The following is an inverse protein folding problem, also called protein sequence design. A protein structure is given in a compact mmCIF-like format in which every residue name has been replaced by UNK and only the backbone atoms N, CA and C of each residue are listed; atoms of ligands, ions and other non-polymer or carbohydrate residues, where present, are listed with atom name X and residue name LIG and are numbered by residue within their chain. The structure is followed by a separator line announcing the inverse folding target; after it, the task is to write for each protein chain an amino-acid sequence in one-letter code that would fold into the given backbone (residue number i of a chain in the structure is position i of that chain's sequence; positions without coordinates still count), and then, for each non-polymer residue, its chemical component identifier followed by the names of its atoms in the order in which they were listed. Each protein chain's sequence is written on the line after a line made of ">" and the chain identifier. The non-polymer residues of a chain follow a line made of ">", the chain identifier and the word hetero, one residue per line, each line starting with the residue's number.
data_IF_646721000855
#
_entry.id   IF_646721000855
#
_cell.length_a   1.000
_cell.length_b   1.000
_cell.length_c   1.000
_cell.angle_alpha   90.00
_cell.angle_beta   90.00
_cell.angle_gamma   90.00
#
_symmetry.space_group_name_H-M   'P 1'
#
loop_
_entity.id
_entity.type
_entity.pdbx_description
1 polymer ?
#
# COMPACT_ATOMS: atom_id res chain seq x y z
N UNK A 1 12.67 105.25 43.91
CA UNK A 1 11.98 106.02 43.30
C UNK A 1 12.88 106.10 41.98
N UNK A 2 12.14 106.23 40.55
CA UNK A 2 13.30 106.87 39.25
C UNK A 2 14.34 106.30 38.70
N UNK A 3 14.34 105.49 37.15
CA UNK A 3 13.43 105.19 36.51
C UNK A 3 14.34 105.31 34.73
N UNK A 4 13.27 105.34 33.97
CA UNK A 4 13.84 104.46 32.83
C UNK A 4 14.84 106.03 32.33
N UNK A 5 16.18 105.58 31.35
CA UNK A 5 16.05 104.79 30.32
C UNK A 5 17.06 105.37 29.55
N UNK A 6 18.20 104.59 28.29
CA UNK A 6 17.39 103.87 27.36
C UNK A 6 18.65 102.95 26.39
N UNK A 7 18.15 102.26 25.37
CA UNK A 7 18.37 101.08 24.70
C UNK A 7 20.02 101.61 23.21
N UNK A 8 20.76 100.81 23.13
CA UNK A 8 20.99 101.03 22.00
C UNK A 8 21.63 99.00 21.51
N UNK A 9 22.04 99.18 20.00
CA UNK A 9 23.07 98.10 19.41
C UNK A 9 22.02 96.50 19.46
N UNK A 10 21.55 96.16 19.01
CA UNK A 10 20.72 94.64 18.39
C UNK A 10 20.59 94.78 16.95
N UNK A 11 21.60 94.36 16.25
CA UNK A 11 21.21 94.87 14.45
C UNK A 11 22.42 94.14 13.83
N UNK A 12 22.88 93.08 13.89
CA UNK A 12 23.78 92.44 12.75
C UNK A 12 24.05 90.98 12.93
N UNK A 13 23.80 90.16 13.94
CA UNK A 13 24.46 88.70 13.88
C UNK A 13 23.48 87.45 12.97
N UNK A 14 22.08 88.17 12.79
CA UNK A 14 20.97 86.31 12.61
C UNK A 14 21.69 86.04 11.66
N UNK A 15 21.89 86.19 10.21
CA UNK A 15 21.98 86.28 8.57
C UNK A 15 22.81 84.84 8.47
N UNK A 16 23.52 84.31 9.02
CA UNK A 16 24.45 83.43 8.84
C UNK A 16 24.02 81.89 9.57
N UNK A 17 23.32 81.77 10.04
CA UNK A 17 22.88 80.56 10.81
C UNK A 17 21.57 79.59 9.86
N UNK A 18 20.81 80.38 9.55
CA UNK A 18 19.79 79.42 8.64
C UNK A 18 20.34 78.33 7.98
N UNK A 19 20.84 79.19 7.25
CA UNK A 19 21.51 78.61 5.84
C UNK A 19 21.83 77.10 5.58
N UNK A 20 22.65 76.73 6.80
CA UNK A 20 23.09 75.07 6.87
C UNK A 20 22.27 73.66 7.91
N UNK A 21 21.22 74.44 8.19
CA UNK A 21 20.35 73.30 9.04
C UNK A 21 19.40 72.92 7.78
N UNK A 22 18.76 72.94 6.92
CA UNK A 22 18.00 72.47 6.33
C UNK A 22 18.54 71.45 5.10
N UNK A 23 19.45 71.54 4.67
CA UNK A 23 19.64 70.31 3.87
C UNK A 23 19.82 69.16 4.24
N UNK A 24 20.66 68.62 5.50
CA UNK A 24 20.64 67.67 6.10
C UNK A 24 19.43 66.60 6.41
N UNK A 25 18.67 67.49 6.74
CA UNK A 25 17.04 66.91 7.16
C UNK A 25 16.67 66.12 6.36
N UNK A 26 16.48 66.34 4.99
CA UNK A 26 15.87 65.60 3.83
C UNK A 26 16.66 63.98 3.81
N UNK A 27 17.66 64.12 3.13
CA UNK A 27 17.97 63.07 2.92
C UNK A 27 18.41 61.74 3.92
N UNK A 28 18.01 61.89 5.36
CA UNK A 28 17.76 60.82 6.16
C UNK A 28 16.51 60.28 6.07
N UNK A 29 15.70 60.95 6.01
CA UNK A 29 14.37 60.26 5.57
C UNK A 29 14.38 59.40 4.61
N UNK A 30 14.27 59.73 3.13
CA UNK A 30 14.74 59.02 1.92
C UNK A 30 15.48 57.62 2.16
N UNK A 31 15.98 57.84 3.02
CA UNK A 31 16.72 56.17 3.28
C UNK A 31 15.91 55.24 4.20
N UNK A 32 15.07 55.75 4.85
CA UNK A 32 14.00 54.92 5.82
C UNK A 32 12.56 54.78 4.87
N UNK A 33 12.09 55.66 4.39
CA UNK A 33 11.38 55.55 3.49
C UNK A 33 11.10 54.79 2.61
N UNK A 34 12.34 54.48 1.83
CA UNK A 34 12.45 53.23 1.14
C UNK A 34 12.55 51.76 1.10
N UNK A 35 12.88 51.80 2.64
CA UNK A 35 12.66 50.49 3.21
C UNK A 35 10.98 50.04 3.82
N UNK A 36 10.29 51.02 4.45
CA UNK A 36 9.29 50.65 4.78
C UNK A 36 8.04 50.69 3.51
N UNK A 37 8.37 50.93 2.16
CA UNK A 37 7.85 51.04 1.37
C UNK A 37 7.64 49.83 0.79
N UNK A 38 8.93 49.13 0.63
CA UNK A 38 9.34 47.79 0.40
C UNK A 38 8.66 46.80 0.96
N UNK A 39 7.90 46.49 2.29
CA UNK A 39 7.94 45.61 3.70
C UNK A 39 6.43 46.05 3.02
N UNK A 40 5.84 47.26 2.93
CA UNK A 40 4.58 47.60 2.48
C UNK A 40 4.04 46.21 0.80
N UNK A 41 4.69 47.29 0.07
CA UNK A 41 4.80 46.27 -1.07
C UNK A 41 4.69 44.65 -1.20
N UNK A 42 5.86 44.14 -0.33
CA UNK A 42 5.83 42.93 -0.08
C UNK A 42 4.85 42.45 0.72
N UNK A 43 4.19 43.29 1.75
CA UNK A 43 2.81 42.43 2.39
C UNK A 43 1.34 42.96 1.61
N UNK A 44 0.94 43.85 0.60
CA UNK A 44 0.28 44.14 -0.46
C UNK A 44 0.32 42.59 -1.12
N UNK A 45 1.35 42.80 -2.23
CA UNK A 45 1.67 41.18 -2.79
C UNK A 45 1.39 40.30 -2.08
N UNK A 46 2.01 39.58 -0.79
CA UNK A 46 1.49 38.41 -0.13
C UNK A 46 -0.33 38.25 0.05
N UNK A 47 -0.57 39.70 0.53
CA UNK A 47 -2.55 39.69 1.20
C UNK A 47 -3.09 39.83 -0.19
N UNK A 48 -2.99 40.65 -1.61
CA UNK A 48 -4.25 41.24 -2.14
C UNK A 48 -3.88 40.02 -3.08
N UNK A 49 -2.49 39.20 -3.88
CA UNK A 49 -2.25 38.05 -5.06
C UNK A 49 -1.89 36.66 -4.30
N UNK A 50 -1.12 36.64 -3.17
CA UNK A 50 -0.85 35.15 -3.24
C UNK A 50 -1.42 34.71 -1.99
N UNK A 51 -2.51 34.83 -1.27
CA UNK A 51 -3.46 34.59 -0.21
C UNK A 51 -4.25 34.15 -0.95
N UNK A 52 -5.08 34.87 -1.82
CA UNK A 52 -6.21 34.69 -2.81
C UNK A 52 -6.07 33.40 -3.71
N UNK A 53 -4.71 33.43 -3.98
CA UNK A 53 -4.00 32.67 -5.53
C UNK A 53 -3.83 31.23 -4.65
N UNK A 54 -3.84 31.31 -3.09
CA UNK A 54 -3.39 30.01 -2.22
C UNK A 54 -4.95 29.67 -2.18
N UNK A 55 -5.65 30.41 -2.05
CA UNK A 55 -6.90 29.74 -1.01
C UNK A 55 -8.36 29.69 -2.12
N UNK A 56 -7.62 29.82 -3.85
CA UNK A 56 -7.85 29.12 -4.61
C UNK A 56 -8.04 28.05 -5.14
N UNK A 57 -6.52 27.83 -5.03
CA UNK A 57 -5.61 26.56 -5.16
C UNK A 57 -6.03 25.99 -4.10
N UNK A 58 -6.36 26.15 -2.98
CA UNK A 58 -7.07 25.27 -1.44
C UNK A 58 -8.01 24.54 -1.95
N UNK A 59 -9.14 25.73 -2.79
CA UNK A 59 -10.72 25.51 -2.78
C UNK A 59 -10.67 24.40 -4.26
N UNK A 60 -9.73 24.46 -5.68
CA UNK A 60 -10.07 23.63 -6.32
C UNK A 60 -9.21 22.33 -6.06
N UNK A 61 -8.91 22.43 -4.73
CA UNK A 61 -8.01 20.92 -4.26
C UNK A 61 -8.70 20.52 -3.15
N UNK A 62 -9.64 21.04 -2.67
CA UNK A 62 -10.87 20.44 -1.95
C UNK A 62 -12.16 19.97 -2.89
N UNK A 63 -12.59 20.62 -3.72
CA UNK A 63 -13.58 20.45 -4.57
C UNK A 63 -13.02 19.18 -5.44
N UNK A 64 -11.72 19.07 -6.10
CA UNK A 64 -11.27 17.40 -6.65
C UNK A 64 -11.61 16.66 -5.87
N UNK A 65 -10.77 16.78 -4.73
CA UNK A 65 -10.88 15.63 -3.23
C UNK A 65 -12.60 15.54 -3.02
N UNK A 66 -12.96 16.33 -2.74
CA UNK A 66 -14.48 15.90 -2.61
C UNK A 66 -14.81 15.48 -3.91
N UNK A 67 -15.03 15.97 -4.61
CA UNK A 67 -15.50 14.80 -6.07
C UNK A 67 -14.92 13.77 -5.99
N UNK A 68 -14.02 12.92 -5.87
CA UNK A 68 -13.54 11.50 -5.37
C UNK A 68 -14.28 11.18 -4.15
N UNK A 69 -14.14 11.84 -3.12
CA UNK A 69 -14.69 11.03 -1.84
C UNK A 69 -15.97 10.76 -2.31
N UNK A 70 -16.66 11.46 -3.03
CA UNK A 70 -18.38 11.02 -3.15
C UNK A 70 -18.26 10.40 -4.80
N UNK A 71 -17.41 10.13 -5.75
CA UNK A 71 -16.87 9.39 -6.53
C UNK A 71 -16.80 7.43 -5.86
N UNK A 72 -16.00 7.44 -4.83
CA UNK A 72 -15.83 6.41 -3.77
C UNK A 72 -16.71 5.77 -3.26
N UNK A 73 -17.28 6.34 -2.64
CA UNK A 73 -18.73 6.43 -1.73
C UNK A 73 -19.51 5.88 -2.50
N UNK A 74 -20.08 6.28 -3.77
CA UNK A 74 -21.29 5.77 -4.58
C UNK A 74 -20.81 4.06 -5.28
N UNK A 75 -19.35 4.30 -5.29
CA UNK A 75 -18.54 2.45 -5.80
C UNK A 75 -18.86 1.59 -4.90
N UNK A 76 -18.38 2.30 -2.87
CA UNK A 76 -18.23 1.38 -1.82
C UNK A 76 -20.01 1.01 -1.86
N UNK A 77 -21.10 1.46 -1.52
CA UNK A 77 -22.40 1.98 -1.74
C UNK A 77 -23.03 0.99 -2.69
N UNK A 78 -22.44 0.77 -3.78
CA UNK A 78 -22.94 -0.13 -5.00
C UNK A 78 -22.52 -1.22 -4.90
N UNK A 79 -21.16 -1.87 -4.17
CA UNK A 79 -20.88 -2.94 -3.41
C UNK A 79 -21.49 -3.47 -1.99
N UNK A 80 -22.38 -2.44 -1.53
CA UNK A 80 -23.13 -2.74 -0.41
C UNK A 80 -24.42 -3.53 -0.68
N UNK A 81 -24.80 -2.64 -1.74
CA UNK A 81 -26.41 -2.95 -1.86
C UNK A 81 -26.06 -4.43 -2.73
N UNK A 82 -24.81 -4.41 -3.77
CA UNK A 82 -25.18 -6.10 -3.79
C UNK A 82 -24.48 -7.16 -3.06
N UNK A 83 -23.87 -6.88 -2.20
CA UNK A 83 -23.89 -7.70 -0.98
C UNK A 83 -24.83 -8.12 -0.11
N UNK A 84 -26.24 -6.94 0.02
CA UNK A 84 -27.40 -7.23 0.80
C UNK A 84 -28.09 -7.44 0.01
N UNK A 85 -28.00 -7.57 -1.35
CA UNK A 85 -29.03 -7.92 -2.63
C UNK A 85 -29.05 -9.74 -2.27
N UNK A 86 -27.41 -9.57 -2.35
CA UNK A 86 -27.33 -11.55 -2.45
C UNK A 86 -27.42 -12.44 -1.70
N UNK A 87 -27.31 -11.17 -0.50
CA UNK A 87 -27.85 -12.06 0.62
C UNK A 87 -29.29 -12.13 1.15
N UNK A 88 -30.19 -11.35 0.97
CA UNK A 88 -31.41 -11.39 1.36
C UNK A 88 -31.98 -12.07 -0.07
N UNK A 89 -31.36 -12.29 -1.37
CA UNK A 89 -31.69 -13.44 -2.42
C UNK A 89 -31.93 -14.74 -2.00
N UNK A 90 -30.60 -14.92 -0.75
CA UNK A 90 -30.26 -16.14 -0.57
C UNK A 90 -29.16 -16.76 -1.42
N UNK A 91 -28.70 -15.78 -2.54
CA UNK A 91 -27.80 -16.07 -3.20
C UNK A 91 -26.29 -16.47 -2.77
N UNK A 92 -26.15 -16.03 -1.68
CA UNK A 92 -24.85 -16.80 -1.09
C UNK A 92 -25.03 -18.09 -0.02
N UNK A 93 -25.30 -18.86 -1.17
CA UNK A 93 -25.20 -20.14 0.16
C UNK A 93 -23.56 -20.60 0.15
N UNK A 94 -23.47 -20.80 1.31
CA UNK A 94 -21.88 -21.59 1.86
C UNK A 94 -22.05 -22.90 1.88
N UNK A 95 -21.66 -23.34 0.57
CA UNK A 95 -21.45 -25.01 0.85
C UNK A 95 -20.64 -25.81 2.19
N UNK A 96 -20.72 -26.28 3.13
CA UNK A 96 -20.44 -26.61 4.49
C UNK A 96 -19.93 -28.06 3.68
N UNK A 97 -18.41 -27.93 4.14
CA UNK A 97 -17.39 -29.67 3.53
C UNK A 97 -17.73 -30.33 4.79
N UNK A 98 -17.94 -31.53 4.97
CA UNK A 98 -17.44 -32.52 5.69
C UNK A 98 -16.00 -32.61 6.05
N UNK A 99 -15.92 -33.04 7.23
CA UNK A 99 -14.40 -33.11 7.83
C UNK A 99 -13.64 -34.04 7.05
N UNK A 100 -14.40 -35.50 6.82
CA UNK A 100 -14.18 -36.44 5.80
C UNK A 100 -14.00 -36.28 4.61
N UNK A 101 -14.33 -34.92 4.37
CA UNK A 101 -14.14 -34.27 2.46
C UNK A 101 -12.92 -33.38 2.57
N UNK A 102 -12.05 -33.18 3.75
CA UNK A 102 -10.98 -32.11 4.16
C UNK A 102 -9.84 -32.25 2.81
N UNK A 103 -10.06 -33.32 2.47
CA UNK A 103 -8.49 -34.30 2.06
C UNK A 103 -8.85 -35.84 1.02
N UNK A 104 -9.80 -34.77 -0.10
CA UNK A 104 -9.80 -35.38 -1.13
C UNK A 104 -8.82 -35.94 -2.12
N UNK A 105 -8.80 -37.07 -3.07
CA UNK A 105 -7.50 -37.03 -4.15
C UNK A 105 -8.30 -35.83 -5.30
N UNK A 106 -6.65 -35.30 -5.59
CA UNK A 106 -7.11 -34.11 -6.78
C UNK A 106 -7.24 -35.24 -8.10
N UNK A 107 -7.81 -34.50 -8.96
CA UNK A 107 -8.44 -35.07 -10.03
C UNK A 107 -7.08 -34.55 -11.30
N UNK A 108 -6.34 -33.42 -11.04
CA UNK A 108 -5.28 -33.09 -11.63
C UNK A 108 -4.11 -32.67 -10.84
N UNK A 109 -2.70 -32.61 -11.72
CA UNK A 109 -1.86 -32.75 -10.80
C UNK A 109 -1.85 -31.10 -10.40
N UNK A 110 -1.75 -30.34 -9.71
CA UNK A 110 -1.02 -29.09 -8.64
C UNK A 110 0.03 -28.77 -8.24
N UNK A 111 0.47 -27.18 -9.31
CA UNK A 111 1.80 -26.82 -8.70
C UNK A 111 1.42 -25.67 -7.83
N UNK A 112 1.69 -25.96 -6.49
CA UNK A 112 2.15 -24.86 -5.56
C UNK A 112 3.02 -23.62 -5.99
N UNK A 113 3.08 -22.33 -6.11
CA UNK A 113 4.02 -21.63 -6.35
C UNK A 113 4.29 -20.36 -5.42
N UNK A 114 5.27 -20.45 -4.91
CA UNK A 114 5.73 -19.73 -3.51
C UNK A 114 7.28 -18.92 -3.84
N UNK A 115 7.44 -17.85 -4.08
CA UNK A 115 8.39 -16.68 -4.38
C UNK A 115 8.65 -16.39 -2.90
N UNK A 116 10.04 -16.80 -2.12
CA UNK A 116 10.18 -16.18 -1.11
C UNK A 116 12.15 -15.62 -1.02
N UNK A 117 11.71 -14.69 -0.42
CA UNK A 117 13.27 -13.39 -0.42
C UNK A 117 13.24 -12.97 1.15
N UNK A 118 14.04 -13.40 1.94
CA UNK A 118 14.07 -12.98 3.80
C UNK A 118 13.41 -13.37 4.27
N UNK A 119 12.66 -14.43 3.75
CA UNK A 119 11.66 -15.14 4.79
C UNK A 119 11.89 -16.25 5.24
N UNK A 120 13.10 -16.60 5.85
CA UNK A 120 14.01 -17.52 6.54
C UNK A 120 13.18 -17.66 7.73
N UNK A 121 12.56 -17.07 8.77
CA UNK A 121 11.84 -17.28 10.49
C UNK A 121 9.92 -18.00 9.64
N UNK A 122 9.52 -17.84 8.15
CA UNK A 122 7.90 -18.02 8.07
C UNK A 122 8.14 -19.50 7.18
N UNK A 123 9.41 -19.25 6.11
CA UNK A 123 8.97 -20.27 4.77
C UNK A 123 9.22 -21.90 5.22
N UNK A 124 9.82 -22.19 6.57
CA UNK A 124 10.21 -23.88 7.02
C UNK A 124 9.04 -23.91 7.68
N UNK A 125 8.08 -23.26 8.11
CA UNK A 125 7.00 -23.46 9.23
C UNK A 125 5.64 -23.45 8.06
N UNK A 126 5.44 -22.90 6.86
CA UNK A 126 4.72 -22.92 5.81
C UNK A 126 4.86 -24.25 4.73
N UNK A 127 6.32 -24.43 4.47
CA UNK A 127 6.20 -25.46 3.59
C UNK A 127 5.87 -26.72 4.32
N UNK A 128 6.19 -26.69 5.96
CA UNK A 128 6.16 -28.10 6.54
C UNK A 128 4.49 -28.09 7.17
N UNK A 129 3.67 -27.18 7.10
CA UNK A 129 2.43 -27.29 7.34
C UNK A 129 1.43 -27.98 6.42
N UNK A 130 1.99 -26.87 4.91
CA UNK A 130 1.52 -27.30 3.87
C UNK A 130 1.66 -29.07 3.05
N UNK A 131 2.76 -29.59 3.31
CA UNK A 131 3.00 -31.29 3.29
C UNK A 131 2.00 -31.74 3.99
N UNK A 132 1.56 -31.44 5.42
CA UNK A 132 0.96 -31.78 6.46
C UNK A 132 -0.35 -31.60 6.17
N UNK A 133 -0.88 -30.55 5.92
CA UNK A 133 -2.19 -30.56 5.43
C UNK A 133 -3.10 -30.81 4.41
N UNK A 134 -1.88 -30.78 3.07
CA UNK A 134 -2.36 -31.44 2.00
C UNK A 134 -1.41 -32.70 1.59
N UNK A 135 -1.96 -33.89 2.19
CA UNK A 135 -1.00 -34.89 1.89
C UNK A 135 -1.16 -35.54 0.37
N UNK A 136 -1.90 -35.17 -0.25
CA UNK A 136 -2.00 -35.59 -2.13
C UNK A 136 -0.78 -35.70 -2.55
N UNK A 137 -0.59 -36.83 -3.29
CA UNK A 137 0.79 -37.22 -4.33
C UNK A 137 0.37 -36.25 -5.63
N UNK A 138 -0.42 -35.52 -5.78
CA UNK A 138 -0.61 -34.91 -7.03
C UNK A 138 -0.22 -33.51 -7.03
N UNK A 139 -0.26 -33.16 -5.47
CA UNK A 139 0.76 -32.08 -5.28
C UNK A 139 2.12 -31.88 -5.29
N UNK A 140 2.77 -30.87 -6.25
CA UNK A 140 3.98 -30.42 -6.07
C UNK A 140 4.36 -28.90 -5.44
N UNK A 141 5.11 -28.88 -4.76
CA UNK A 141 5.64 -27.63 -4.45
C UNK A 141 6.50 -26.91 -4.97
N UNK A 142 6.90 -25.29 -5.85
CA UNK A 142 7.68 -24.89 -6.97
C UNK A 142 8.09 -23.94 -5.31
N UNK A 143 9.08 -24.26 -4.48
CA UNK A 143 9.90 -23.16 -3.73
C UNK A 143 10.95 -22.16 -4.43
N UNK A 144 10.57 -20.50 -5.06
CA UNK A 144 11.78 -19.88 -4.88
C UNK A 144 12.30 -18.97 -4.30
N UNK A 145 13.77 -19.46 -4.34
CA UNK A 145 15.04 -18.72 -3.27
C UNK A 145 15.86 -18.45 -4.22
N UNK A 146 16.69 -17.55 -3.83
CA UNK A 146 17.93 -16.65 -4.70
C UNK A 146 19.42 -16.78 -4.02
N UNK A 147 20.31 -17.36 -5.05
CA UNK A 147 21.59 -17.62 -4.42
C UNK A 147 22.42 -16.70 -3.50
N UNK A 148 22.05 -15.21 -3.17
CA UNK A 148 22.26 -14.64 -2.18
C UNK A 148 21.47 -14.38 -1.13
N UNK A 149 20.72 -15.38 -0.62
CA UNK A 149 20.08 -15.42 0.30
C UNK A 149 19.71 -16.95 0.93
N UNK A 150 20.77 -17.17 1.21
CA UNK A 150 21.45 -18.91 1.97
C UNK A 150 20.16 -18.97 2.85
N UNK A 151 19.74 -17.90 3.45
CA UNK A 151 18.91 -18.41 5.10
C UNK A 151 17.63 -18.68 4.73
N UNK A 152 17.07 -18.51 3.73
CA UNK A 152 15.82 -18.57 3.69
C UNK A 152 15.57 -20.10 2.58
N UNK A 153 17.06 -20.54 1.96
CA UNK A 153 17.15 -21.53 1.34
C UNK A 153 17.35 -22.98 2.51
N UNK A 154 18.05 -22.52 3.54
CA UNK A 154 18.38 -23.68 4.43
C UNK A 154 16.46 -23.80 5.26
N UNK A 155 16.35 -22.78 5.38
CA UNK A 155 15.10 -22.49 6.25
C UNK A 155 13.63 -23.79 5.07
N UNK A 156 13.93 -23.26 4.09
CA UNK A 156 12.82 -23.88 3.05
C UNK A 156 13.10 -25.51 2.88
N UNK A 157 14.38 -25.98 2.60
CA UNK A 157 15.04 -27.22 2.30
C UNK A 157 14.43 -27.89 4.26
N UNK A 158 14.61 -27.14 5.34
CA UNK A 158 14.97 -27.76 6.30
C UNK A 158 13.29 -28.30 6.88
N UNK A 159 12.21 -27.08 6.22
CA UNK A 159 10.69 -27.46 5.94
C UNK A 159 10.19 -28.67 5.16
N UNK A 160 10.66 -28.56 3.89
CA UNK A 160 10.51 -29.96 3.52
C UNK A 160 11.20 -30.76 3.68
N UNK A 161 12.09 -31.43 4.50
CA UNK A 161 12.38 -32.70 4.67
C UNK A 161 12.68 -33.54 4.08
N UNK A 162 13.21 -33.26 3.23
CA UNK A 162 13.42 -34.78 1.84
C UNK A 162 11.94 -35.07 1.23
N UNK A 163 10.61 -34.21 1.72
CA UNK A 163 9.79 -34.72 0.36
C UNK A 163 9.67 -34.39 -0.97
N UNK A 164 9.07 -35.47 -1.54
CA UNK A 164 9.73 -35.60 -2.77
C UNK A 164 8.64 -34.64 -3.82
N UNK A 165 7.85 -34.21 -3.46
CA UNK A 165 6.81 -33.55 -3.65
C UNK A 165 7.83 -31.74 -4.01
N UNK A 166 8.46 -31.75 -2.86
CA UNK A 166 9.06 -29.73 -3.25
C UNK A 166 10.06 -29.82 -4.00
N UNK A 167 9.96 -28.91 -4.59
CA UNK A 167 11.16 -28.19 -6.37
C UNK A 167 11.59 -26.99 -5.60
N UNK A 168 12.73 -26.99 -4.82
CA UNK A 168 13.66 -25.79 -4.56
C UNK A 168 14.14 -24.88 -5.64
N UNK A 169 13.46 -24.43 -6.21
CA UNK A 169 14.04 -23.21 -7.42
C UNK A 169 14.98 -22.29 -7.29
N UNK A 170 16.58 -22.14 -7.04
CA UNK A 170 17.24 -21.10 -6.99
C UNK A 170 17.34 -20.39 -7.94
N UNK A 171 17.01 -18.92 -7.75
CA UNK A 171 17.44 -17.94 -8.92
C UNK A 171 18.76 -17.87 -8.60
N UNK A 172 19.43 -18.19 -9.90
CA UNK A 172 21.04 -17.60 -9.98
C UNK A 172 21.66 -16.11 -10.08
N UNK A 173 20.56 -14.97 -10.74
CA UNK A 173 20.18 -13.91 -10.15
C UNK A 173 20.32 -13.29 -8.85
N UNK A 174 21.28 -12.52 -8.45
CA UNK A 174 21.39 -12.18 -6.96
C UNK A 174 19.70 -11.41 -6.60
N UNK A 175 18.81 -11.79 -5.51
CA UNK A 175 17.40 -10.93 -4.73
C UNK A 175 17.43 -9.27 -4.22
N UNK A 176 16.50 -8.78 -4.74
CA UNK A 176 15.23 -9.20 -4.90
C UNK A 176 15.09 -9.00 -6.19
N UNK A 177 15.04 -9.71 -6.65
CA UNK A 177 13.78 -9.70 -8.33
C UNK A 177 12.60 -8.96 -8.27
N UNK A 178 11.68 -8.89 -8.88
CA UNK A 178 10.13 -8.84 -8.35
C UNK A 178 9.39 -10.21 -8.25
N UNK A 179 8.30 -9.77 -7.63
CA UNK A 179 7.61 -11.65 -7.26
C UNK A 179 7.19 -12.28 -8.89
N UNK A 180 7.05 -11.53 -9.81
CA UNK A 180 6.82 -12.28 -11.16
C UNK A 180 8.00 -12.46 -11.78
N UNK A 181 9.09 -12.14 -11.62
CA UNK A 181 10.61 -12.55 -11.91
C UNK A 181 10.87 -13.78 -11.47
N UNK A 182 10.38 -14.43 -10.14
CA UNK A 182 10.45 -15.42 -9.33
C UNK A 182 9.32 -16.62 -9.62
N UNK A 183 8.20 -15.86 -10.17
CA UNK A 183 7.38 -17.26 -10.83
C UNK A 183 7.56 -17.17 -11.34
N UNK A 184 8.12 -16.64 -12.42
CA UNK A 184 8.25 -16.86 -13.98
C UNK A 184 8.83 -18.27 -13.85
N UNK A 185 10.05 -18.15 -12.90
CA UNK A 185 11.30 -19.31 -12.96
C UNK A 185 10.46 -20.26 -12.30
N UNK A 186 9.39 -20.33 -11.38
CA UNK A 186 8.65 -21.41 -11.12
C UNK A 186 7.90 -21.99 -12.45
N UNK A 187 7.30 -21.31 -13.26
CA UNK A 187 6.82 -21.65 -14.21
C UNK A 187 7.77 -22.48 -15.15
N UNK A 188 9.01 -21.86 -15.49
CA UNK A 188 9.86 -22.57 -16.39
C UNK A 188 10.46 -23.99 -15.67
N UNK A 189 10.13 -23.84 -14.48
CA UNK A 189 11.07 -25.06 -13.74
C UNK A 189 9.59 -26.28 -13.83
N UNK A 190 8.35 -25.82 -13.48
CA UNK A 190 7.24 -26.98 -13.87
C UNK A 190 7.00 -27.57 -15.24
N UNK A 191 7.45 -26.60 -16.24
CA UNK A 191 7.44 -26.48 -17.61
C UNK A 191 8.70 -27.89 -17.70
N UNK A 192 9.80 -27.31 -16.82
CA UNK A 192 10.81 -28.88 -17.45
C UNK A 192 10.43 -30.00 -17.03
N UNK A 193 10.10 -30.23 -15.67
CA UNK A 193 9.26 -30.99 -15.16
C UNK A 193 7.96 -31.72 -15.94
N UNK A 194 7.24 -31.00 -16.39
CA UNK A 194 6.53 -31.78 -17.19
C UNK A 194 6.77 -31.91 -18.51
N UNK A 195 8.34 -31.65 -19.48
CA UNK A 195 8.84 -32.30 -20.42
C UNK A 195 9.54 -33.26 -19.90
N UNK A 196 10.07 -33.63 -18.61
CA UNK A 196 10.71 -34.64 -18.15
C UNK A 196 9.95 -36.23 -17.84
N UNK A 197 8.68 -35.75 -17.49
CA UNK A 197 7.83 -37.11 -16.75
C UNK A 197 6.67 -36.93 -17.80
N UNK A 198 6.49 -36.43 -18.82
CA UNK A 198 5.51 -36.03 -19.91
C UNK A 198 3.84 -36.31 -19.22
N UNK A 199 3.82 -35.72 -17.99
CA UNK A 199 2.72 -35.55 -17.59
C UNK A 199 2.96 -33.80 -16.86
N UNK A 200 1.55 -33.13 -17.54
CA UNK A 200 0.95 -31.87 -17.23
C UNK A 200 0.85 -31.44 -15.75
N UNK A 201 0.48 -30.45 -15.70
CA UNK A 201 -0.01 -29.42 -14.74
C UNK A 201 -1.22 -28.96 -15.02
N UNK A 202 -2.67 -29.45 -14.53
CA UNK A 202 -3.41 -29.19 -14.85
C UNK A 202 -4.45 -28.30 -13.79
N UNK A 203 -3.21 -27.33 -12.77
CA UNK A 203 -3.90 -26.13 -11.97
C UNK A 203 -2.02 -25.71 -11.32
N UNK A 204 -2.51 -24.51 -11.11
CA UNK A 204 -1.59 -23.64 -10.57
C UNK A 204 -2.40 -22.66 -9.33
N UNK A 205 -1.41 -22.85 -8.13
CA UNK A 205 -1.69 -22.30 -7.17
C UNK A 205 -0.71 -21.27 -6.93
N UNK A 206 -0.79 -19.85 -6.85
CA UNK A 206 0.24 -18.78 -5.91
C UNK A 206 -0.84 -18.89 -4.56
N UNK A 207 0.37 -18.88 -3.86
CA UNK A 207 0.38 -19.03 -2.44
C UNK A 207 2.14 -17.95 -2.09
N UNK A 208 1.88 -17.65 -0.69
CA UNK A 208 2.63 -16.55 -0.56
C UNK A 208 3.41 -17.29 0.91
N UNK A 209 4.54 -16.48 1.72
CA UNK A 209 5.54 -17.34 2.35
C UNK A 209 5.01 -17.57 3.77
N UNK A 210 4.39 -16.59 4.18
CA UNK A 210 3.69 -16.00 5.59
C UNK A 210 2.46 -17.33 5.63
N UNK A 211 1.96 -17.39 4.56
CA UNK A 211 0.33 -18.07 4.76
C UNK A 211 0.46 -19.85 5.25
N UNK A 212 -0.77 -19.35 5.80
CA UNK A 212 -0.92 -20.81 6.55
C UNK A 212 -2.32 -21.71 5.76
N UNK A 213 -1.92 -22.68 5.32
CA UNK A 213 -3.32 -23.51 4.37
C UNK A 213 -4.49 -24.13 5.42
N UNK A 214 -5.63 -24.01 4.58
CA UNK A 214 -6.49 -25.01 5.50
C UNK A 214 -6.81 -26.23 4.65
N UNK A 215 -6.52 -27.67 5.33
CA UNK A 215 -6.45 -28.60 4.57
C UNK A 215 -7.68 -28.79 3.14
N UNK A 216 -9.14 -28.43 3.66
CA UNK A 216 -10.05 -28.13 2.78
C UNK A 216 -9.80 -27.69 1.32
N UNK A 217 -8.63 -27.09 1.59
CA UNK A 217 -8.75 -25.84 0.39
C UNK A 217 -8.30 -26.40 -0.90
N UNK A 218 -7.21 -27.52 -0.91
CA UNK A 218 -6.49 -27.88 -2.38
C UNK A 218 -7.72 -28.29 -2.86
N UNK A 219 -8.85 -29.31 -2.28
CA UNK A 219 -9.94 -29.81 -2.68
C UNK A 219 -11.20 -29.30 -3.18
N UNK A 220 -10.88 -28.46 -2.49
CA UNK A 220 -12.03 -27.19 -3.00
C UNK A 220 -11.52 -26.23 -4.49
N UNK A 221 -10.13 -26.12 -4.43
CA UNK A 221 -9.51 -25.61 -5.86
C UNK A 221 -9.69 -26.43 -6.80
N UNK A 222 -9.07 -27.58 -6.48
CA UNK A 222 -9.25 -28.46 -8.03
C UNK A 222 -10.87 -28.75 -8.24
N UNK A 223 -12.11 -28.71 -7.21
CA UNK A 223 -13.29 -28.96 -7.44
C UNK A 223 -14.04 -27.83 -8.48
N UNK A 224 -13.30 -26.59 -8.03
CA UNK A 224 -13.99 -25.13 -8.64
C UNK A 224 -13.45 -24.63 -9.99
N UNK A 225 -11.97 -25.53 -10.21
CA UNK A 225 -11.64 -25.53 -11.63
C UNK A 225 -12.20 -26.26 -12.53
N UNK A 226 -13.15 -27.16 -12.83
CA UNK A 226 -14.03 -27.35 -13.40
C UNK A 226 -14.80 -26.98 -13.98
N UNK A 227 -15.09 -25.70 -13.45
CA UNK A 227 -16.36 -24.59 -14.18
C UNK A 227 -15.36 -23.20 -14.18
N UNK A 228 -14.97 -22.96 -12.97
CA UNK A 228 -13.98 -21.66 -13.28
C UNK A 228 -12.86 -22.03 -13.85
N UNK A 229 -12.27 -20.74 -14.76
CA UNK A 229 -10.84 -20.59 -15.10
C UNK A 229 -10.07 -20.29 -14.07
N UNK A 230 -10.09 -19.23 -12.81
CA UNK A 230 -9.64 -18.97 -11.76
C UNK A 230 -9.99 -19.01 -10.50
N UNK A 231 -9.70 -19.54 -9.91
CA UNK A 231 -10.38 -19.61 -8.29
C UNK A 231 -9.57 -19.11 -7.20
N UNK A 232 -10.15 -18.00 -6.34
CA UNK A 232 -9.51 -17.53 -5.21
C UNK A 232 -10.15 -18.02 -3.83
N UNK A 233 -9.46 -17.86 -2.95
CA UNK A 233 -9.97 -18.43 -1.09
C UNK A 233 -10.08 -17.14 -0.41
N UNK A 234 -10.84 -16.73 0.37
CA UNK A 234 -10.80 -16.13 0.99
C UNK A 234 -9.94 -16.19 2.40
N UNK A 235 -8.54 -15.27 2.25
CA UNK A 235 -7.86 -15.12 3.60
C UNK A 235 -8.21 -14.51 4.55
N UNK A 236 -7.98 -14.94 5.72
CA UNK A 236 -8.47 -15.20 7.38
C UNK A 236 -7.09 -14.36 7.83
N UNK A 237 -7.32 -13.14 8.33
CA UNK A 237 -6.11 -12.65 8.96
C UNK A 237 -6.42 -13.24 10.14
N UNK A 238 -4.90 -13.25 11.11
CA UNK A 238 -4.64 -13.63 12.13
C UNK A 238 -4.59 -12.33 12.86
N UNK A 239 -5.58 -12.31 14.41
CA UNK A 239 -5.79 -11.46 15.01
C UNK A 239 -4.33 -11.49 16.17
N UNK A 240 -3.45 -10.36 16.19
CA UNK A 240 -2.29 -10.06 16.51
C UNK A 240 -2.78 -9.25 17.98
N UNK A 241 -2.25 -10.13 19.03
CA UNK A 241 -2.94 -9.89 20.80
C UNK A 241 -2.35 -9.18 21.14
N UNK A 242 -1.00 -8.33 20.66
CA UNK A 242 0.09 -7.21 20.86
C UNK A 242 -0.18 -6.39 20.16
N UNK A 243 -1.07 -6.13 19.35
CA UNK A 243 -0.96 -5.10 18.38
C UNK A 243 -2.88 -4.79 17.92
N UNK A 244 -3.66 -5.18 18.92
CA UNK A 244 -5.21 -4.72 18.99
C UNK A 244 -5.63 -3.88 18.09
N UNK A 245 -5.51 -2.42 17.80
CA UNK A 245 -6.06 -1.45 16.86
C UNK A 245 -5.19 -1.19 15.63
N UNK A 246 -3.74 -1.53 15.56
CA UNK A 246 -3.49 -1.42 13.82
C UNK A 246 -3.78 -3.57 13.24
N UNK A 247 -3.25 -4.24 13.73
CA UNK A 247 -4.04 -5.81 13.21
C UNK A 247 -5.29 -5.83 13.53
N UNK A 248 -6.19 -5.41 14.26
CA UNK A 248 -7.38 -5.32 14.58
C UNK A 248 -7.93 -4.29 12.71
N UNK A 249 -7.81 -3.22 12.77
CA UNK A 249 -8.18 -2.11 11.60
C UNK A 249 -7.57 -3.37 10.52
N UNK A 250 -6.49 -4.06 10.17
CA UNK A 250 -6.19 -4.31 9.00
C UNK A 250 -7.03 -6.07 8.71
N UNK A 251 -7.08 -6.30 10.14
CA UNK A 251 -8.71 -7.93 10.44
C UNK A 251 -9.84 -7.35 9.80
N UNK A 252 -9.98 -6.18 9.75
CA UNK A 252 -11.51 -5.64 9.36
C UNK A 252 -11.43 -5.42 8.29
N UNK A 253 -10.33 -4.64 7.60
CA UNK A 253 -10.27 -4.34 5.75
C UNK A 253 -10.09 -6.02 5.30
N UNK A 254 -9.71 -7.01 5.84
CA UNK A 254 -9.51 -8.11 4.94
C UNK A 254 -10.75 -8.91 4.79
N UNK A 255 -11.69 -8.88 6.06
CA UNK A 255 -12.78 -9.40 6.21
C UNK A 255 -13.82 -8.43 5.71
N UNK A 256 -13.79 -7.03 5.68
CA UNK A 256 -14.32 -6.52 4.42
C UNK A 256 -14.16 -7.09 2.88
N UNK A 257 -12.70 -7.00 2.21
CA UNK A 257 -12.12 -7.17 1.43
C UNK A 257 -12.41 -8.64 0.28
N UNK A 258 -12.37 -9.74 1.63
CA UNK A 258 -12.40 -10.59 1.44
C UNK A 258 -14.02 -11.72 1.39
N UNK A 259 -14.77 -10.78 2.59
CA UNK A 259 -16.49 -11.98 2.73
C UNK A 259 -17.11 -10.99 2.00
N UNK A 260 -17.15 -9.44 2.08
CA UNK A 260 -17.90 -8.72 1.26
C UNK A 260 -17.47 -9.11 -0.59
N UNK A 261 -16.01 -7.69 -0.90
CA UNK A 261 -16.16 -7.32 -2.13
C UNK A 261 -15.80 -8.87 -3.28
N UNK A 262 -14.57 -9.72 -2.52
CA UNK A 262 -14.56 -10.82 -3.18
C UNK A 262 -15.47 -11.57 -4.05
N UNK A 263 -16.64 -11.81 -2.89
CA UNK A 263 -17.74 -12.54 -3.07
C UNK A 263 -18.53 -11.63 -3.90
N UNK A 264 -19.52 -10.56 -4.09
CA UNK A 264 -19.80 -9.64 -4.86
C UNK A 264 -19.42 -9.48 -6.17
N UNK A 265 -17.88 -9.66 -6.47
CA UNK A 265 -17.34 -10.24 -7.65
C UNK A 265 -17.68 -10.68 -8.35
N UNK A 266 -17.26 -12.01 -7.67
CA UNK A 266 -17.58 -14.02 -8.28
C UNK A 266 -19.20 -13.73 -8.47
N UNK A 267 -20.27 -13.26 -7.84
CA UNK A 267 -21.54 -12.48 -8.40
C UNK A 267 -22.10 -11.96 -9.69
N UNK A 268 -21.10 -11.11 -9.84
CA UNK A 268 -21.30 -9.95 -11.10
C UNK A 268 -20.03 -11.03 -12.34
N UNK A 269 -19.66 -11.67 -12.24
CA UNK A 269 -18.21 -12.38 -13.27
C UNK A 269 -17.35 -11.56 -13.42
N UNK A 270 -16.78 -10.80 -12.27
CA UNK A 270 -15.15 -10.14 -12.09
C UNK A 270 -14.30 -10.23 -10.82
#
# INVERSE_FOLDING_TARGET
>A
MTGADHASAIGQGERCLQGRQSRNRHEYWSLLGGCGDKVGDLGQFFTEQLLPGLLAVEHELLLFAAFWFVVSAIDEAAFDIGYLWLRLTGRLREPVIARDDETPELERRTALFVAAWREADVIGAMVAHALKAWPQERLALYVGCYVNDPETLAAAMKGAKGDPRVRIVVNERPGPTTKADCLNRLYAAMCRDEERSGMRFGTVVLHDAEDFVHPAALGLIDRNLREAAFVQLPVRPEPQAASPWVAGHYSDEFAESHAKSMVVRNAFGA
#
